data_IF_468289284303
#
_entry.id   IF_468289284303
#
_cell.length_a   1.000
_cell.length_b   1.000
_cell.length_c   1.000
_cell.angle_alpha   90.00
_cell.angle_beta   90.00
_cell.angle_gamma   90.00
#
_symmetry.space_group_name_H-M   'P 1'
#
loop_
_entity.id
_entity.type
_entity.pdbx_description
1 polymer ?
#
# COMPACT_ATOMS: atom_id res chain seq x y z
N UNK A 1 -9.63 17.36 -1.10
CA UNK A 1 -8.45 17.33 -2.29
C UNK A 1 -9.36 17.37 -4.09
N UNK A 2 -9.12 18.34 -4.59
CA UNK A 2 -10.00 18.12 -5.90
C UNK A 2 -9.15 17.09 -6.66
N UNK A 3 -10.29 16.47 -7.16
CA UNK A 3 -9.69 15.26 -8.13
C UNK A 3 -9.97 16.03 -9.82
N UNK A 4 -10.61 16.72 -9.62
CA UNK A 4 -10.86 17.21 -11.01
C UNK A 4 -9.54 18.88 -11.21
N UNK A 5 -8.63 18.57 -12.07
CA UNK A 5 -7.97 19.83 -12.10
C UNK A 5 -8.27 21.30 -12.70
N UNK A 6 -8.37 21.88 -11.61
CA UNK A 6 -8.74 23.42 -11.66
C UNK A 6 -9.02 24.07 -13.18
N UNK A 7 -7.92 23.97 -13.86
CA UNK A 7 -7.74 24.29 -15.32
C UNK A 7 -7.37 22.97 -16.38
N UNK A 8 -8.10 22.58 -17.12
CA UNK A 8 -8.40 21.51 -18.55
C UNK A 8 -7.60 22.41 -19.45
N UNK A 9 -6.52 21.80 -19.76
CA UNK A 9 -5.53 21.75 -20.57
C UNK A 9 -4.77 20.56 -21.33
N UNK A 10 -4.15 19.95 -22.18
CA UNK A 10 -3.98 18.87 -22.62
C UNK A 10 -2.36 18.26 -21.80
N UNK A 11 -1.92 19.06 -21.00
CA UNK A 11 -1.11 18.62 -20.25
C UNK A 11 -1.45 18.15 -18.85
N UNK A 12 -2.25 18.59 -18.29
CA UNK A 12 -3.06 18.28 -17.68
C UNK A 12 -4.26 16.43 -17.55
N UNK A 13 -4.74 16.90 -18.81
CA UNK A 13 -5.24 15.35 -19.15
C UNK A 13 -4.13 14.15 -19.73
N UNK A 14 -2.91 14.69 -19.55
CA UNK A 14 -1.76 13.77 -20.03
C UNK A 14 -1.52 13.17 -18.48
N UNK A 15 -1.04 14.61 -17.82
CA UNK A 15 -0.91 14.39 -16.62
C UNK A 15 -1.88 13.58 -15.46
N UNK A 16 -2.90 13.79 -15.82
CA UNK A 16 -3.99 13.63 -14.75
C UNK A 16 -3.91 12.05 -13.98
N UNK A 17 -3.62 10.92 -14.92
CA UNK A 17 -3.92 10.17 -14.29
C UNK A 17 -2.63 9.69 -13.67
N UNK A 18 -2.16 10.48 -12.90
CA UNK A 18 -0.48 10.18 -11.61
C UNK A 18 -0.96 9.90 -10.79
N UNK A 19 -2.26 11.09 -10.42
CA UNK A 19 -2.48 11.20 -9.43
C UNK A 19 -3.77 9.85 -8.83
N UNK A 20 -4.00 9.37 -9.69
CA UNK A 20 -4.74 8.12 -9.60
C UNK A 20 -4.35 6.76 -9.63
N UNK A 21 -5.15 5.80 -9.03
CA UNK A 21 -4.90 4.64 -8.99
C UNK A 21 -5.42 3.85 -9.84
N UNK A 22 -5.97 3.99 -10.59
CA UNK A 22 -7.46 3.27 -11.11
C UNK A 22 -6.90 2.29 -12.27
N UNK A 23 -5.23 3.08 -13.02
CA UNK A 23 -4.85 1.94 -13.66
C UNK A 23 -3.98 0.28 -13.22
N UNK A 24 -4.18 1.12 -11.82
CA UNK A 24 -3.36 0.15 -10.83
C UNK A 24 -4.20 -1.03 -10.21
N UNK A 25 -4.22 -2.16 -10.47
CA UNK A 25 -5.18 -3.28 -10.34
C UNK A 25 -5.31 -3.60 -8.58
N UNK A 26 -4.23 -3.43 -8.42
CA UNK A 26 -3.85 -4.03 -6.32
C UNK A 26 -4.90 -3.06 -5.54
N UNK A 27 -4.13 -1.21 -5.99
CA UNK A 27 -5.25 -0.39 -5.28
C UNK A 27 -6.40 0.26 -5.30
N UNK A 28 -6.65 0.14 -7.14
CA UNK A 28 -7.73 1.22 -7.19
C UNK A 28 -9.25 0.14 -6.81
N UNK A 29 -9.74 -0.88 -6.57
CA UNK A 29 -10.63 -1.13 -5.95
C UNK A 29 -10.67 -0.33 -4.57
N UNK A 30 -9.44 -0.27 -3.88
CA UNK A 30 -9.35 0.78 -2.31
C UNK A 30 -9.52 2.32 -2.65
N UNK A 31 -9.18 2.64 -3.69
CA UNK A 31 -9.36 4.10 -3.86
C UNK A 31 -10.72 4.26 -4.29
N UNK A 32 -11.40 3.41 -4.85
CA UNK A 32 -12.82 3.10 -5.34
C UNK A 32 -13.46 3.30 -4.41
N UNK A 33 -13.57 2.40 -2.97
CA UNK A 33 -14.15 2.32 -2.03
C UNK A 33 -13.97 3.82 -1.26
N UNK A 34 -13.15 4.18 -0.82
CA UNK A 34 -12.65 5.56 -0.04
C UNK A 34 -13.48 6.62 -1.30
N UNK A 35 -13.64 6.76 -2.38
CA UNK A 35 -14.50 7.46 -3.34
C UNK A 35 -15.87 7.61 -2.99
N UNK A 36 -16.15 6.26 -2.88
CA UNK A 36 -17.54 5.88 -2.91
C UNK A 36 -17.95 6.40 -1.11
N UNK A 37 -17.33 6.46 -0.43
CA UNK A 37 -17.67 6.84 0.67
C UNK A 37 -17.65 8.48 1.48
N UNK A 38 -16.41 8.89 0.75
CA UNK A 38 -16.63 10.13 0.26
C UNK A 38 -17.80 11.00 -0.18
N UNK A 39 -17.96 10.65 -1.19
CA UNK A 39 -19.19 10.83 -1.81
C UNK A 39 -20.77 10.72 -1.15
N UNK A 40 -20.57 9.79 -0.36
CA UNK A 40 -21.78 9.64 0.94
C UNK A 40 -21.84 10.76 1.83
N UNK A 41 -20.56 10.74 2.56
CA UNK A 41 -20.17 11.93 3.90
C UNK A 41 -19.93 12.92 3.28
N UNK A 42 -19.23 13.48 2.53
CA UNK A 42 -18.67 14.52 2.24
C UNK A 42 -17.55 14.25 3.03
N UNK A 43 -16.32 15.45 2.54
CA UNK A 43 -15.10 15.49 2.50
C UNK A 43 -14.55 15.87 4.03
N UNK A 44 -15.77 16.62 4.59
CA UNK A 44 -14.83 16.56 5.95
C UNK A 44 -15.62 15.59 7.35
N UNK A 45 -16.84 15.43 7.39
CA UNK A 45 -17.25 14.02 7.65
C UNK A 45 -16.48 12.58 7.66
N UNK A 46 -16.79 12.73 6.08
CA UNK A 46 -15.40 11.75 5.52
C UNK A 46 -14.15 11.27 5.68
N UNK A 47 -13.61 12.52 6.13
CA UNK A 47 -12.52 12.25 6.74
C UNK A 47 -12.40 11.23 8.17
N UNK A 48 -13.55 11.33 9.15
CA UNK A 48 -13.46 10.57 10.09
C UNK A 48 -13.92 9.32 10.12
N UNK A 49 -15.52 9.51 9.19
CA UNK A 49 -16.46 8.09 9.19
C UNK A 49 -15.11 7.19 8.02
N UNK A 50 -14.49 7.48 7.08
CA UNK A 50 -14.09 6.89 6.10
C UNK A 50 -12.84 6.17 6.47
N UNK A 51 -11.99 6.89 7.91
CA UNK A 51 -10.47 6.73 8.24
C UNK A 51 -9.74 5.54 8.41
N UNK A 52 -10.71 3.97 7.84
CA UNK A 52 -10.04 2.85 8.20
C UNK A 52 -9.86 2.79 6.36
N UNK A 53 -10.40 3.26 5.92
CA UNK A 53 -10.24 2.89 3.95
C UNK A 53 -9.41 3.55 3.78
N UNK A 54 -9.67 4.73 4.16
CA UNK A 54 -8.31 6.09 3.98
C UNK A 54 -7.19 5.00 3.91
N UNK A 55 -6.89 4.59 5.46
CA UNK A 55 -5.29 4.46 6.04
C UNK A 55 -5.15 2.74 5.41
N UNK A 56 -6.08 1.70 4.90
CA UNK A 56 -6.15 0.69 3.70
C UNK A 56 -5.54 1.02 2.63
N UNK A 57 -6.35 2.24 1.78
CA UNK A 57 -5.58 2.78 0.74
C UNK A 57 -3.96 3.61 0.68
N UNK A 58 -3.89 4.27 1.88
CA UNK A 58 -2.52 4.51 1.92
C UNK A 58 -1.59 3.62 2.27
N UNK A 59 -2.17 2.49 3.10
CA UNK A 59 -1.02 1.20 3.05
C UNK A 59 -0.79 1.03 1.48
N UNK A 60 -2.02 0.63 0.84
CA UNK A 60 -1.59 0.09 -0.09
C UNK A 60 -0.98 0.80 -1.27
N UNK A 61 -0.58 2.07 -1.50
CA UNK A 61 -0.02 2.81 -1.99
C UNK A 61 1.92 3.17 -1.56
N UNK A 62 1.51 3.57 -0.15
CA UNK A 62 3.41 3.81 0.25
C UNK A 62 3.82 2.28 1.07
N UNK A 63 3.53 1.35 1.17
CA UNK A 63 3.74 0.15 1.58
C UNK A 63 3.93 0.19 3.21
N UNK A 64 4.14 1.20 4.07
CA UNK A 64 4.33 1.79 5.31
C UNK A 64 4.51 0.11 6.00
N UNK A 65 3.30 -0.15 6.77
CA UNK A 65 3.19 -0.94 7.54
C UNK A 65 3.97 -2.48 7.27
N UNK A 66 3.75 -2.57 5.51
CA UNK A 66 4.22 -3.82 5.29
C UNK A 66 5.47 -3.67 4.97
N UNK A 67 6.48 -2.69 5.18
CA UNK A 67 7.75 -2.64 4.65
C UNK A 67 8.44 -2.53 6.77
N UNK A 68 8.09 -2.20 7.24
CA UNK A 68 7.86 -1.98 8.83
C UNK A 68 7.56 -3.01 9.56
N UNK A 69 7.05 -4.17 9.17
CA UNK A 69 6.83 -5.54 9.20
C UNK A 69 8.46 -6.34 8.92
N UNK A 70 8.71 -6.16 7.86
CA UNK A 70 9.57 -6.67 7.01
C UNK A 70 10.71 -6.57 7.65
N UNK A 71 11.06 -5.55 8.08
CA UNK A 71 12.26 -4.89 8.90
C UNK A 71 12.65 -5.67 10.40
N UNK A 72 10.95 -5.49 11.15
CA UNK A 72 11.06 -5.78 12.31
C UNK A 72 11.36 -7.80 12.49
N UNK A 73 10.74 -8.59 11.36
CA UNK A 73 11.60 -9.72 10.59
C UNK A 73 12.15 -10.41 10.52
N UNK A 74 13.40 -9.47 9.61
CA UNK A 74 14.77 -9.07 9.48
C UNK A 74 15.35 -9.32 10.76
N UNK A 75 15.26 -8.10 11.47
CA UNK A 75 15.97 -7.54 12.70
C UNK A 75 15.81 -8.84 13.74
N UNK A 76 14.85 -9.35 14.47
CA UNK A 76 14.42 -10.56 14.78
C UNK A 76 15.31 -11.91 14.53
N UNK A 77 15.18 -12.22 13.12
CA UNK A 77 15.73 -13.26 12.45
C UNK A 77 17.55 -13.46 12.69
N UNK A 78 17.47 -12.07 12.30
CA UNK A 78 19.53 -11.76 12.83
C UNK A 78 20.17 -11.93 14.50
N UNK A 79 18.89 -11.40 15.12
CA UNK A 79 19.04 -11.89 16.63
C UNK A 79 19.55 -13.07 17.08
N UNK A 80 18.34 -13.87 16.49
CA UNK A 80 18.25 -15.07 16.45
C UNK A 80 19.84 -16.14 16.40
N UNK A 81 20.26 -16.02 15.18
CA UNK A 81 21.18 -15.87 14.31
C UNK A 81 22.24 -15.77 14.80
N UNK A 82 22.56 -14.37 15.36
CA UNK A 82 23.57 -14.11 16.41
C UNK A 82 23.71 -14.71 17.52
N UNK A 83 22.45 -15.05 18.23
CA UNK A 83 22.37 -15.71 19.58
C UNK A 83 22.77 -17.23 19.60
N UNK A 84 22.95 -17.79 18.18
CA UNK A 84 22.94 -19.42 18.14
C UNK A 84 21.79 -20.18 17.70
N UNK A 85 20.68 -19.15 18.27
CA UNK A 85 19.35 -19.79 18.40
C UNK A 85 18.50 -20.80 17.04
N UNK A 86 19.52 -20.24 15.99
CA UNK A 86 19.37 -20.84 14.62
C UNK A 86 20.79 -20.79 13.68
N UNK A 87 20.13 -21.51 13.12
CA UNK A 87 21.95 -22.42 12.09
C UNK A 87 21.83 -21.47 10.97
N UNK A 88 23.00 -21.43 9.75
CA UNK A 88 23.27 -20.49 9.15
C UNK A 88 22.18 -21.32 7.46
N UNK A 89 21.76 -22.28 7.74
CA UNK A 89 20.87 -23.41 7.03
C UNK A 89 19.83 -22.92 7.09
N UNK A 90 19.35 -22.68 7.79
CA UNK A 90 17.49 -22.25 8.69
C UNK A 90 17.63 -20.44 8.60
N UNK A 91 18.46 -19.88 8.12
CA UNK A 91 18.53 -18.43 8.44
C UNK A 91 17.13 -17.76 7.24
N UNK A 92 16.88 -18.42 5.95
CA UNK A 92 16.18 -17.93 5.36
C UNK A 92 15.15 -19.24 5.06
N UNK A 93 13.94 -19.10 4.14
CA UNK A 93 13.22 -20.14 4.19
C UNK A 93 13.86 -20.56 2.67
N UNK A 94 14.18 -22.12 2.15
CA UNK A 94 14.55 -22.93 1.02
C UNK A 94 13.64 -22.35 0.14
N UNK A 95 14.68 -21.68 -1.23
CA UNK A 95 14.01 -21.31 -2.08
C UNK A 95 12.75 -22.51 -2.60
N UNK A 96 11.50 -22.02 -3.22
CA UNK A 96 10.63 -22.46 -3.66
C UNK A 96 11.56 -23.52 -4.62
N UNK A 97 10.76 -24.57 -5.70
CA UNK A 97 11.06 -25.47 -6.56
C UNK A 97 11.15 -24.86 -7.83
N UNK A 98 12.04 -24.74 -8.61
CA UNK A 98 11.82 -24.41 -9.96
C UNK A 98 10.56 -24.42 -10.94
N UNK A 99 9.97 -25.82 -10.72
CA UNK A 99 8.55 -25.52 -10.94
C UNK A 99 7.83 -25.76 -10.65
N UNK A 100 7.26 -24.19 -9.03
CA UNK A 100 6.37 -24.31 -8.62
C UNK A 100 5.37 -22.81 -8.87
N UNK A 101 5.44 -22.72 -10.17
CA UNK A 101 4.19 -21.40 -10.86
C UNK A 101 4.29 -22.27 -11.68
#
# INVERSE_FOLDING_TARGET
MSISPAFRTPFTDLTGHIGNHQYYSKCGPLEMKLMNCFEAYGLRKGQIVCSDIMEDFNECVLKRKQHKRIEIMEAERRRQYKAGERSKEELYAKSPRIDAY
#
